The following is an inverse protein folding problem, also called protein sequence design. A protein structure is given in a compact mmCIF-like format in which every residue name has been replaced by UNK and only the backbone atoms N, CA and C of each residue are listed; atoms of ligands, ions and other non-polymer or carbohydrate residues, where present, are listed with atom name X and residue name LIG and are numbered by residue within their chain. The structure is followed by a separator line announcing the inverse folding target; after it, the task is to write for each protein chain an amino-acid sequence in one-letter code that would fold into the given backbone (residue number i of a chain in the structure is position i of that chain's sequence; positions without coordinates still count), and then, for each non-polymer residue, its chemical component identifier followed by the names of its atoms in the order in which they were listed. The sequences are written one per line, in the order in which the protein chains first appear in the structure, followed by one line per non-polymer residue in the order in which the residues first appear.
data_IF_625162729735
#
_entry.id   IF_625162729735
#
_cell.length_a   1.000
_cell.length_b   1.000
_cell.length_c   1.000
_cell.angle_alpha   90.00
_cell.angle_beta   90.00
_cell.angle_gamma   90.00
#
_symmetry.space_group_name_H-M   'P 1'
#
loop_
_entity.id
_entity.type
_entity.pdbx_description
1 polymer ?
#
# COMPACT_ATOMS: atom_id res chain seq x y z
N UNK A 1 8.01 9.14 -3.17
CA UNK A 1 7.13 7.62 -2.82
C UNK A 1 6.57 6.83 -3.94
N UNK A 2 6.73 5.77 -4.41
CA UNK A 2 5.68 4.98 -5.40
C UNK A 2 4.95 3.82 -4.66
N UNK A 3 3.61 3.90 -4.59
CA UNK A 3 2.66 2.74 -3.53
C UNK A 3 1.71 2.82 -4.74
N UNK A 4 1.23 1.71 -4.21
CA UNK A 4 0.23 0.73 -5.74
C UNK A 4 -0.80 1.32 -4.87
N UNK A 5 -1.58 1.43 -3.92
CA UNK A 5 -2.76 1.44 -3.41
C UNK A 5 -3.08 3.45 -3.25
N UNK A 6 -4.48 4.06 -4.33
CA UNK A 6 -4.39 5.16 -4.39
C UNK A 6 -5.00 5.62 -2.56
N UNK A 7 -6.10 5.23 -1.96
CA UNK A 7 -6.43 5.09 -1.21
C UNK A 7 -5.74 5.37 0.02
N UNK A 8 -4.81 4.82 0.67
CA UNK A 8 -3.63 4.86 1.37
C UNK A 8 -2.74 6.09 1.12
N UNK A 9 -2.24 5.98 -0.44
CA UNK A 9 -1.82 7.36 -1.14
C UNK A 9 -2.64 8.86 -0.75
N UNK A 10 -3.61 8.63 -0.81
CA UNK A 10 -4.53 9.99 -0.29
C UNK A 10 -4.24 9.62 1.06
N UNK A 11 -5.06 9.16 1.97
CA UNK A 11 -4.60 8.99 3.65
C UNK A 11 -3.04 9.73 4.20
N UNK A 12 -2.00 9.33 3.48
CA UNK A 12 -0.76 9.78 3.85
C UNK A 12 -0.96 11.31 3.47
N UNK A 13 -1.38 10.97 2.23
CA UNK A 13 -0.80 12.58 1.49
C UNK A 13 -1.84 13.71 2.74
N UNK A 14 -3.18 13.55 3.05
CA UNK A 14 -3.74 14.34 4.09
C UNK A 14 -3.45 14.03 5.09
N UNK A 15 -2.88 13.32 5.95
CA UNK A 15 -1.78 13.57 7.06
C UNK A 15 -0.65 13.96 7.14
N UNK A 16 -0.23 14.57 6.29
CA UNK A 16 1.16 15.03 5.37
C UNK A 16 0.55 16.59 6.33
N UNK A 17 0.07 16.68 5.06
CA UNK A 17 -0.69 18.44 5.12
C UNK A 17 -1.58 18.69 6.62
N UNK A 18 -2.23 17.85 7.21
CA UNK A 18 -2.60 18.27 8.28
C UNK A 18 -1.54 18.78 9.40
N UNK A 19 -0.31 18.08 9.02
CA UNK A 19 1.31 18.15 9.73
C UNK A 19 1.94 19.55 9.11
N UNK A 20 1.10 20.06 8.37
CA UNK A 20 1.32 21.69 7.34
C UNK A 20 2.55 21.16 6.63
N UNK A 21 2.81 19.83 6.19
CA UNK A 21 3.90 19.02 5.38
C UNK A 21 3.39 19.27 4.11
N UNK A 22 3.65 20.28 2.94
CA UNK A 22 3.61 20.47 1.53
C UNK A 22 3.86 18.90 0.87
N UNK A 23 2.70 18.11 0.71
CA UNK A 23 2.68 16.62 0.02
C UNK A 23 1.74 16.69 -1.01
N UNK A 24 2.37 16.13 -2.46
CA UNK A 24 0.68 16.10 -3.45
C UNK A 24 0.68 14.44 -3.74
N UNK A 25 -0.08 13.78 -4.19
CA UNK A 25 -0.03 12.99 -4.84
C UNK A 25 -0.91 12.70 -6.62
N UNK A 26 -0.22 11.90 -7.68
CA UNK A 26 -0.26 11.57 -8.72
C UNK A 26 -1.21 9.93 -9.31
N UNK A 27 -2.08 9.72 -9.21
CA UNK A 27 -2.75 9.13 -10.01
C UNK A 27 -4.01 8.44 -10.89
N UNK A 28 -4.31 7.34 -11.15
CA UNK A 28 -5.29 7.45 -12.65
C UNK A 28 -6.65 8.17 -12.04
N UNK A 29 -7.51 8.31 -10.74
CA UNK A 29 -8.33 8.89 -10.75
C UNK A 29 -8.35 10.87 -10.93
N UNK A 30 -7.42 11.07 -11.86
CA UNK A 30 -6.80 12.57 -11.45
C UNK A 30 -6.90 12.76 -12.93
N UNK A 31 -7.24 14.03 -13.76
CA UNK A 31 -7.47 14.91 -14.45
C UNK A 31 -5.89 15.33 -15.20
N UNK A 32 -5.69 15.30 -16.64
CA UNK A 32 -4.24 15.67 -16.69
C UNK A 32 -3.95 17.43 -16.17
N UNK A 33 -4.91 17.59 -16.33
CA UNK A 33 -4.63 18.88 -15.77
C UNK A 33 -4.29 19.17 -14.27
N UNK A 34 -4.84 18.36 -13.39
CA UNK A 34 -4.27 17.99 -12.20
C UNK A 34 -3.03 17.55 -11.89
N UNK A 35 -2.75 16.87 -12.62
CA UNK A 35 -1.13 16.03 -12.50
C UNK A 35 -0.47 17.02 -13.46
N UNK A 36 -0.46 17.74 -14.35
CA UNK A 36 0.42 18.92 -14.60
C UNK A 36 0.75 19.91 -13.63
N UNK A 37 -0.56 20.54 -12.87
CA UNK A 37 -0.36 21.40 -11.74
C UNK A 37 0.69 20.70 -10.53
N UNK A 38 0.37 19.28 -10.15
CA UNK A 38 0.95 18.97 -9.03
C UNK A 38 2.35 18.53 -9.50
N UNK A 39 2.77 17.87 -10.72
CA UNK A 39 4.14 17.80 -11.31
C UNK A 39 5.11 19.52 -11.19
N UNK A 40 4.21 20.17 -11.86
CA UNK A 40 5.09 21.76 -11.99
C UNK A 40 4.92 22.16 -10.22
N UNK A 41 3.91 22.12 -9.50
CA UNK A 41 4.65 22.46 -8.04
C UNK A 41 5.60 21.50 -7.00
N UNK A 42 6.11 20.45 -7.95
CA UNK A 42 6.89 19.62 -7.51
C UNK A 42 8.25 19.99 -7.85
N UNK A 43 8.11 20.86 -9.08
CA UNK A 43 9.78 20.79 -10.06
C UNK A 43 9.46 22.85 -9.51
N UNK A 44 8.65 23.52 -9.46
CA UNK A 44 8.71 24.80 -9.28
C UNK A 44 8.71 25.54 -7.65
N UNK A 45 7.69 24.59 -6.83
CA UNK A 45 7.02 25.27 -5.66
C UNK A 45 7.82 24.32 -4.66
N UNK A 46 7.38 23.97 -3.34
CA UNK A 46 7.44 23.53 -2.43
C UNK A 46 6.99 21.81 -1.70
N UNK A 47 7.01 21.27 -2.75
CA UNK A 47 6.08 20.25 -2.28
C UNK A 47 7.62 18.91 -1.82
N UNK A 48 7.14 18.69 -0.40
CA UNK A 48 8.35 18.04 0.39
C UNK A 48 8.04 16.63 -0.41
N UNK A 49 6.80 16.06 -0.43
CA UNK A 49 6.58 14.07 -0.22
C UNK A 49 5.50 13.87 -1.79
N UNK A 50 6.20 13.23 -2.91
CA UNK A 50 5.40 13.41 -4.12
C UNK A 50 4.80 12.09 -3.70
N UNK A 51 3.61 11.53 -3.91
CA UNK A 51 3.01 9.89 -3.96
C UNK A 51 2.89 9.75 -5.22
N UNK A 52 3.51 8.69 -5.66
CA UNK A 52 3.28 8.29 -7.45
C UNK A 52 2.65 6.98 -7.45
N UNK A 53 1.54 6.97 -8.02
CA UNK A 53 1.11 5.21 -8.66
C UNK A 53 2.10 4.94 -9.88
N UNK A 54 2.24 3.30 -9.78
CA UNK A 54 3.58 2.99 -10.74
C UNK A 54 3.28 3.23 -11.75
N UNK A 55 1.89 3.85 -12.68
CA UNK A 55 1.68 3.47 -13.73
C UNK A 55 1.79 4.59 -14.49
N UNK A 56 1.62 5.88 -13.54
CA UNK A 56 1.92 7.37 -14.02
C UNK A 56 3.80 7.08 -14.10
N UNK A 57 4.67 6.24 -13.93
CA UNK A 57 6.36 6.25 -14.00
C UNK A 57 6.21 6.35 -15.73
N UNK A 58 5.41 5.75 -16.55
CA UNK A 58 5.46 5.55 -18.02
C UNK A 58 5.08 6.93 -18.81
N UNK A 59 3.99 7.91 -17.70
CA UNK A 59 3.85 8.97 -18.89
C UNK A 59 4.91 10.27 -18.94
N UNK A 60 4.73 10.60 -20.38
CA UNK A 60 5.84 11.64 -20.42
C UNK A 60 5.52 12.58 -19.66
N UNK A 61 3.99 13.29 -19.63
CA UNK A 61 4.44 14.40 -18.32
C UNK A 61 5.02 13.85 -17.37
N UNK A 62 5.27 12.89 -16.39
CA UNK A 62 6.45 12.65 -15.35
C UNK A 62 7.40 12.50 -15.64
N UNK A 63 7.99 11.79 -16.73
CA UNK A 63 9.09 11.75 -17.46
C UNK A 63 9.85 12.64 -17.61
N UNK A 64 9.33 14.21 -18.31
CA UNK A 64 10.13 14.98 -18.38
C UNK A 64 10.37 16.00 -17.38
N UNK A 65 9.55 15.98 -16.16
CA UNK A 65 8.99 16.84 -15.33
C UNK A 65 10.01 16.15 -14.07
N UNK A 66 10.13 14.90 -13.94
CA UNK A 66 11.24 14.07 -12.80
C UNK A 66 12.17 14.40 -12.42
N UNK A 67 13.07 14.56 -13.98
CA UNK A 67 13.95 15.16 -14.02
C UNK A 67 14.70 16.61 -13.61
N UNK A 68 13.51 17.17 -13.21
CA UNK A 68 13.45 18.70 -13.31
C UNK A 68 13.73 18.92 -11.19
N UNK A 69 13.24 17.79 -10.79
CA UNK A 69 12.96 17.66 -9.43
C UNK A 69 14.26 17.68 -8.85
N UNK A 70 14.22 18.27 -7.62
CA UNK A 70 15.07 18.04 -6.28
C UNK A 70 15.12 16.78 -5.81
N UNK A 71 15.09 15.76 -6.31
CA UNK A 71 15.06 14.42 -5.74
C UNK A 71 16.12 14.15 -4.96
N UNK A 72 15.66 13.57 -3.53
CA UNK A 72 16.86 13.53 -2.55
C UNK A 72 16.74 12.09 -1.90
N UNK A 73 15.16 11.18 -2.00
CA UNK A 73 15.15 10.14 -1.69
C UNK A 73 14.09 9.18 -2.53
N UNK A 74 14.13 8.18 -3.03
CA UNK A 74 13.31 6.90 -3.46
C UNK A 74 13.06 6.26 -3.16
N UNK A 75 11.38 6.21 -2.47
CA UNK A 75 11.06 5.09 -1.51
C UNK A 75 9.72 4.74 -2.13
N UNK A 76 10.10 3.49 -2.68
CA UNK A 76 9.18 2.88 -3.27
C UNK A 76 8.41 1.43 -1.92
N UNK A 77 7.25 1.82 -2.11
CA UNK A 77 6.32 1.15 -0.91
C UNK A 77 5.73 0.00 -1.82
N UNK A 78 5.71 -1.46 -0.63
CA UNK A 78 4.60 -2.38 -1.51
C UNK A 78 6.05 -3.12 -2.28
N UNK A 79 7.29 -3.25 -2.13
CA UNK A 79 8.17 -3.50 -2.86
C UNK A 79 8.48 -4.98 -3.59
N UNK A 80 7.60 -5.92 -2.85
CA UNK A 80 6.84 -7.10 -3.23
C UNK A 80 6.20 -7.30 -4.99
N UNK A 81 5.82 -6.01 -5.37
CA UNK A 81 5.18 -6.15 -6.10
C UNK A 81 5.90 -6.09 -7.49
N UNK A 82 7.33 -5.81 -7.51
CA UNK A 82 8.29 -6.28 -8.33
C UNK A 82 8.67 -7.82 -8.84
N UNK A 83 8.14 -8.67 -7.87
CA UNK A 83 8.31 -10.13 -8.18
C UNK A 83 7.69 -11.05 -8.56
N UNK A 84 7.25 -11.68 -9.71
CA UNK A 84 6.77 -12.80 -10.19
C UNK A 84 6.19 -13.71 -8.62
N UNK A 85 7.10 -13.68 -7.94
CA UNK A 85 6.87 -14.75 -6.69
C UNK A 85 6.57 -13.90 -5.40
N UNK A 86 5.95 -12.51 -5.90
CA UNK A 86 5.08 -12.01 -4.49
C UNK A 86 3.71 -12.43 -4.76
N UNK A 87 3.25 -11.96 -3.59
CA UNK A 87 1.62 -12.00 -3.65
C UNK A 87 0.77 -11.73 -4.41
N UNK A 88 1.36 -10.17 -5.07
CA UNK A 88 0.72 -8.78 -5.94
C UNK A 88 1.38 -8.68 -7.02
N UNK A 89 2.25 -9.34 -8.01
CA UNK A 89 2.69 -8.61 -9.01
C UNK A 89 2.44 -8.01 -9.62
N UNK A 90 2.98 -6.67 -10.12
CA UNK A 90 3.04 -5.63 -10.77
C UNK A 90 3.95 -5.22 -12.13
N UNK A 91 3.25 -5.25 -13.56
CA UNK A 91 4.61 -5.02 -14.12
C UNK A 91 5.02 -3.44 -14.47
N UNK A 92 4.17 -3.00 -13.95
CA UNK A 92 4.18 -1.31 -13.68
C UNK A 92 5.67 -1.16 -13.32
N UNK A 93 6.11 -1.88 -11.94
CA UNK A 93 7.04 -1.87 -10.93
C UNK A 93 8.25 -2.11 -11.49
N UNK A 94 8.07 -3.14 -12.49
CA UNK A 94 9.27 -3.14 -13.33
C UNK A 94 10.42 -1.47 -13.84
N UNK A 95 9.04 -0.67 -14.26
CA UNK A 95 9.55 0.45 -14.41
C UNK A 95 10.53 1.71 -13.69
N UNK A 96 10.26 0.95 -12.15
CA UNK A 96 10.95 1.81 -11.15
C UNK A 96 12.31 1.87 -11.81
N UNK A 97 13.14 0.83 -12.15
CA UNK A 97 14.68 0.52 -12.82
C UNK A 97 14.72 1.92 -13.35
N UNK A 98 14.05 1.84 -14.74
CA UNK A 98 14.11 3.45 -15.51
C UNK A 98 14.00 4.55 -15.02
N UNK A 99 13.40 4.94 -14.21
CA UNK A 99 13.32 6.13 -13.08
C UNK A 99 14.68 6.04 -12.59
N UNK A 100 15.20 5.02 -11.70
CA UNK A 100 15.89 5.38 -11.00
C UNK A 100 17.68 5.78 -12.20
N UNK A 101 17.47 5.06 -12.94
CA UNK A 101 18.65 5.19 -14.15
C UNK A 101 18.80 7.30 -14.17
N UNK A 102 17.34 7.56 -14.42
CA UNK A 102 17.25 8.74 -14.17
C UNK A 102 17.47 10.09 -13.25
N UNK A 103 17.63 9.41 -12.17
CA UNK A 103 17.73 9.96 -11.05
C UNK A 103 18.84 9.36 -10.23
N UNK A 104 20.29 9.79 -10.80
CA UNK A 104 21.74 8.96 -10.49
C UNK A 104 21.95 9.77 -9.00
N UNK A 105 22.41 8.97 -8.30
CA UNK A 105 23.45 9.18 -6.82
C UNK A 105 21.95 9.36 -6.21
N UNK A 106 21.11 9.44 -5.96
CA UNK A 106 19.50 9.10 -5.28
C UNK A 106 19.49 7.99 -5.05
N UNK A 107 19.28 8.19 -3.35
CA UNK A 107 19.40 6.87 -2.52
C UNK A 107 17.82 6.02 -2.77
N UNK A 108 17.88 4.83 -2.72
CA UNK A 108 16.51 3.92 -2.90
C UNK A 108 16.26 3.16 -1.63
N UNK A 109 14.71 3.23 -1.39
CA UNK A 109 14.55 2.84 0.01
C UNK A 109 13.33 2.02 -0.67
N UNK A 110 13.49 0.29 -0.76
CA UNK A 110 12.55 -0.64 -0.61
C UNK A 110 12.07 -1.03 0.79
N UNK A 111 10.46 -0.73 0.74
CA UNK A 111 9.67 -1.17 1.85
C UNK A 111 8.57 -2.62 1.71
N UNK A 112 8.51 -3.30 2.58
CA UNK A 112 7.65 -4.69 2.25
C UNK A 112 7.39 -5.24 3.44
N UNK A 113 6.33 -5.61 3.95
CA UNK A 113 5.96 -6.33 5.13
C UNK A 113 5.69 -7.73 5.00
N UNK A 114 5.97 -8.28 2.98
CA UNK A 114 5.71 -9.84 3.15
C UNK A 114 6.78 -10.11 2.06
N UNK A 115 7.77 -10.03 2.27
CA UNK A 115 8.92 -10.68 1.47
C UNK A 115 9.52 -11.76 1.89
N UNK A 116 9.32 -13.08 1.14
CA UNK A 116 10.60 -13.83 1.43
C UNK A 116 11.70 -13.87 1.09
N UNK A 117 12.92 -14.58 1.46
CA UNK A 117 14.03 -14.78 0.77
C UNK A 117 14.30 -14.23 -0.87
N UNK A 118 13.44 -15.15 -1.65
CA UNK A 118 13.19 -14.84 -3.25
C UNK A 118 12.47 -13.75 -3.48
N UNK A 119 11.77 -13.61 -2.67
CA UNK A 119 11.16 -11.93 -2.89
C UNK A 119 11.94 -11.00 -3.00
N UNK A 120 12.86 -10.91 -1.65
CA UNK A 120 13.88 -9.97 -1.27
C UNK A 120 14.59 -10.03 -2.32
N UNK A 121 15.45 -11.33 -2.96
CA UNK A 121 16.53 -11.18 -4.17
C UNK A 121 16.13 -10.73 -5.44
N UNK A 122 15.08 -10.91 -5.23
CA UNK A 122 14.01 -10.44 -6.73
C UNK A 122 13.94 -8.74 -6.72
N UNK A 123 13.75 -8.22 -5.28
CA UNK A 123 13.62 -6.75 -5.51
C UNK A 123 15.20 -5.95 -5.70
N UNK A 124 16.04 -6.96 -4.83
CA UNK A 124 17.76 -6.62 -5.04
C UNK A 124 18.03 -6.33 -6.68
N UNK A 125 17.63 -7.00 -7.22
CA UNK A 125 18.18 -7.75 -8.56
C UNK A 125 17.09 -6.26 -9.86
N UNK A 126 15.95 -6.39 -9.02
CA UNK A 126 14.99 -5.94 -10.19
C UNK A 126 15.03 -3.81 -10.10
N UNK A 127 15.29 -3.62 -9.04
CA UNK A 127 15.60 -2.51 -8.59
C UNK A 127 17.13 -1.97 -9.16
N UNK A 128 18.12 -3.17 -9.01
CA UNK A 128 19.61 -3.01 -9.56
C UNK A 128 19.92 -1.75 -8.32
N UNK A 129 20.16 -2.76 -6.72
CA UNK A 129 20.85 -2.41 -5.67
C UNK A 129 22.31 -2.99 -5.74
N UNK A 130 23.42 -2.05 -5.89
CA UNK A 130 24.84 -3.06 -6.05
C UNK A 130 25.41 -3.40 -4.90
N UNK A 131 24.92 -3.62 -3.46
CA UNK A 131 25.17 -4.12 -2.41
C UNK A 131 23.34 -4.49 -1.53
N UNK A 132 23.79 -5.51 -1.18
CA UNK A 132 22.28 -5.98 0.15
C UNK A 132 22.15 -5.67 1.23
N UNK A 133 21.59 -4.20 1.06
CA UNK A 133 21.43 -3.48 2.41
C UNK A 133 19.87 -4.19 3.23
N UNK A 134 19.94 -5.12 3.90
CA UNK A 134 18.55 -5.96 3.89
C UNK A 134 18.30 -5.68 4.90
N UNK A 135 17.05 -5.25 6.10
CA UNK A 135 16.96 -4.56 7.35
C UNK A 135 15.64 -5.48 7.31
N UNK A 136 16.13 -6.84 8.56
CA UNK A 136 14.85 -7.39 8.74
C UNK A 136 13.70 -6.98 9.95
N UNK A 137 13.14 -7.29 10.54
CA UNK A 137 12.68 -7.30 11.71
C UNK A 137 11.62 -8.72 12.07
N UNK A 138 11.44 -9.02 13.28
CA UNK A 138 10.83 -10.29 13.18
C UNK A 138 9.52 -10.11 13.38
N UNK A 139 8.63 -10.81 12.53
CA UNK A 139 7.28 -10.99 12.59
C UNK A 139 6.16 -11.28 13.66
N UNK A 140 7.07 -11.92 14.93
CA UNK A 140 6.64 -12.07 16.08
C UNK A 140 5.92 -11.46 16.95
N UNK A 141 4.85 -11.63 17.19
CA UNK A 141 4.12 -10.38 17.87
C UNK A 141 3.78 -11.32 19.19
N UNK A 142 4.57 -10.63 20.52
CA UNK A 142 3.83 -11.26 21.50
C UNK A 142 2.57 -11.29 22.19
N UNK A 143 2.10 -9.75 21.40
CA UNK A 143 0.56 -9.87 21.90
C UNK A 143 -0.57 -10.23 20.99
N UNK A 144 -0.22 -11.23 19.99
CA UNK A 144 -1.14 -11.54 18.90
C UNK A 144 -1.39 -13.17 19.22
N UNK A 145 -2.18 -13.59 19.03
CA UNK A 145 -2.26 -15.45 19.37
C UNK A 145 -3.15 -15.61 17.56
N UNK A 146 -2.67 -16.69 17.59
CA UNK A 146 -3.17 -17.49 16.27
C UNK A 146 -3.93 -18.12 16.28
N UNK A 147 -5.49 -18.62 16.26
CA UNK A 147 -6.02 -19.94 16.20
C UNK A 147 -6.76 -20.74 15.33
N UNK A 148 -6.38 -21.96 14.45
CA UNK A 148 -7.03 -22.55 13.66
C UNK A 148 -7.90 -23.44 14.47
N UNK A 149 -9.51 -23.59 14.10
CA UNK A 149 -10.47 -24.21 14.61
C UNK A 149 -10.93 -24.88 13.06
N UNK A 150 -11.04 -26.19 13.46
CA UNK A 150 -11.78 -27.06 12.52
C UNK A 150 -13.40 -27.21 12.86
N UNK A 151 -14.02 -26.33 12.02
CA UNK A 151 -15.80 -26.85 12.61
C UNK A 151 -16.53 -26.78 11.00
N UNK A 152 -18.07 -27.58 10.86
CA UNK A 152 -18.63 -27.65 10.12
C UNK A 152 -19.82 -26.09 10.15
N UNK A 153 -19.87 -26.13 11.58
CA UNK A 153 -20.34 -24.57 11.72
C UNK A 153 -19.91 -23.21 12.27
N UNK A 154 -19.43 -22.77 10.99
CA UNK A 154 -18.52 -21.26 11.15
C UNK A 154 -19.62 -20.33 11.50
N UNK A 155 -20.38 -20.00 11.12
CA UNK A 155 -21.79 -19.19 11.74
C UNK A 155 -21.62 -19.39 13.62
N UNK A 156 -21.85 -20.52 14.12
CA UNK A 156 -22.34 -20.60 15.43
C UNK A 156 -20.88 -20.57 15.97
N UNK A 157 -19.98 -21.14 15.48
CA UNK A 157 -18.39 -20.37 15.91
C UNK A 157 -18.10 -19.27 16.15
N UNK A 158 -18.30 -18.44 15.13
CA UNK A 158 -18.27 -16.57 14.71
C UNK A 158 -18.70 -16.26 15.90
N UNK A 159 -20.30 -16.49 15.87
CA UNK A 159 -21.05 -16.31 17.22
C UNK A 159 -20.93 -16.24 18.40
N UNK A 160 -20.11 -17.38 18.67
CA UNK A 160 -19.74 -17.68 20.19
C UNK A 160 -18.26 -16.62 20.45
N UNK A 161 -17.35 -16.80 19.43
CA UNK A 161 -16.35 -15.47 19.32
C UNK A 161 -16.77 -14.42 19.97
N UNK A 162 -17.53 -13.98 19.18
CA UNK A 162 -17.97 -12.66 19.02
C UNK A 162 -18.52 -12.19 20.48
N UNK A 163 -19.26 -13.00 21.15
CA UNK A 163 -19.90 -13.06 22.19
C UNK A 163 -19.28 -13.45 23.60
N UNK A 164 -18.15 -13.68 23.05
CA UNK A 164 -16.73 -14.14 24.40
C UNK A 164 -15.88 -12.97 24.45
N UNK A 165 -15.38 -13.08 23.18
CA UNK A 165 -14.13 -12.11 23.21
C UNK A 165 -14.92 -10.83 23.74
N UNK A 166 -14.21 -9.66 24.33
CA UNK A 166 -14.44 -8.65 24.19
C UNK A 166 -13.54 -7.34 23.43
N UNK A 167 -13.98 -6.75 22.90
CA UNK A 167 -13.34 -5.46 22.18
C UNK A 167 -14.03 -5.48 21.06
N UNK A 168 -13.20 -4.94 19.89
CA UNK A 168 -13.47 -4.42 18.46
C UNK A 168 -12.83 -6.14 17.33
N UNK A 169 -13.66 -6.16 16.57
CA UNK A 169 -13.38 -7.53 16.05
C UNK A 169 -13.30 -7.05 14.51
N UNK A 170 -12.82 -7.58 13.71
CA UNK A 170 -12.57 -7.62 12.41
C UNK A 170 -13.04 -8.81 11.68
N UNK A 171 -14.16 -9.10 10.79
CA UNK A 171 -14.01 -10.64 10.41
C UNK A 171 -13.84 -10.55 8.80
N UNK A 172 -13.09 -11.32 7.97
CA UNK A 172 -13.08 -11.53 6.76
C UNK A 172 -13.64 -12.57 5.83
N UNK A 173 -14.25 -12.44 5.34
CA UNK A 173 -14.83 -13.39 4.01
C UNK A 173 -14.44 -13.41 2.70
N UNK A 174 -14.40 -14.76 1.84
CA UNK A 174 -13.91 -14.37 0.45
C UNK A 174 -14.50 -13.91 -0.34
N UNK A 175 -16.10 -13.24 -0.45
CA UNK A 175 -16.76 -13.00 -1.72
C UNK A 175 -17.69 -11.80 -0.60
N UNK A 176 -17.98 -10.85 -1.48
CA UNK A 176 -18.67 -9.68 -1.04
C UNK A 176 -19.87 -9.76 -0.27
N UNK A 177 -20.35 -10.67 -1.04
CA UNK A 177 -22.15 -11.53 -0.78
C UNK A 177 -21.98 -12.25 1.00
N UNK A 178 -20.96 -13.20 1.15
CA UNK A 178 -20.42 -13.43 2.01
C UNK A 178 -20.69 -12.68 3.49
N UNK A 179 -20.00 -11.11 3.07
CA UNK A 179 -19.77 -9.75 3.64
C UNK A 179 -20.74 -9.66 4.64
N UNK A 180 -21.79 -9.49 3.60
CA UNK A 180 -23.37 -9.25 3.43
C UNK A 180 -24.08 -9.70 4.91
N UNK A 181 -24.21 -11.53 4.12
CA UNK A 181 -24.96 -12.76 5.09
C UNK A 181 -24.10 -12.43 6.32
N UNK A 182 -22.76 -12.30 6.48
CA UNK A 182 -22.37 -12.48 8.11
C UNK A 182 -22.51 -11.30 8.49
N UNK A 183 -22.59 -10.03 7.85
CA UNK A 183 -22.87 -8.75 8.39
C UNK A 183 -24.28 -8.75 8.96
N UNK A 184 -25.40 -9.44 8.28
CA UNK A 184 -26.94 -9.47 8.36
C UNK A 184 -27.07 -10.60 9.58
N UNK A 185 -26.35 -11.50 10.10
CA UNK A 185 -26.41 -12.54 10.70
C UNK A 185 -25.46 -11.88 12.01
N UNK A 186 -24.69 -11.28 12.22
CA UNK A 186 -24.10 -10.57 12.99
C UNK A 186 -25.20 -9.54 13.84
N UNK A 187 -26.11 -8.77 12.89
CA UNK A 187 -27.07 -7.63 12.72
C UNK A 187 -28.30 -8.27 14.08
N UNK A 188 -28.47 -9.52 13.52
CA UNK A 188 -29.84 -10.45 13.91
C UNK A 188 -29.46 -11.04 15.13
N UNK A 189 -28.22 -11.72 15.30
CA UNK A 189 -27.88 -12.29 16.99
C UNK A 189 -27.60 -11.29 17.96
N UNK A 190 -26.65 -10.12 17.60
CA UNK A 190 -26.32 -9.30 18.28
C UNK A 190 -26.61 -7.81 18.45
N UNK A 191 -27.69 -7.74 19.24
CA UNK A 191 -28.91 -6.64 19.08
C UNK A 191 -28.20 -5.24 19.12
N UNK A 192 -26.54 -4.95 19.67
CA UNK A 192 -25.88 -3.51 19.56
C UNK A 192 -24.39 -4.13 19.12
N UNK A 193 -24.24 -4.31 17.71
CA UNK A 193 -23.11 -4.14 17.22
C UNK A 193 -23.37 -3.06 16.13
N UNK A 194 -22.00 -1.87 15.99
CA UNK A 194 -21.73 -0.71 15.17
C UNK A 194 -21.24 -1.81 14.04
N UNK A 195 -21.67 -2.51 13.24
CA UNK A 195 -21.23 -3.28 12.00
C UNK A 195 -20.88 -1.80 10.61
N UNK A 196 -19.95 -1.26 10.96
CA UNK A 196 -19.53 -0.05 9.68
C UNK A 196 -19.63 -1.05 8.46
N UNK A 197 -20.61 -0.55 7.52
CA UNK A 197 -20.71 -1.15 6.39
C UNK A 197 -19.01 -1.83 5.55
N UNK A 198 -19.29 -2.74 4.33
CA UNK A 198 -18.09 -3.07 3.82
C UNK A 198 -17.35 -1.99 2.89
N UNK A 199 -15.92 -1.65 3.35
CA UNK A 199 -15.06 -0.25 2.51
C UNK A 199 -15.43 -1.12 1.03
N UNK A 200 -16.15 0.05 0.43
CA UNK A 200 -16.00 -0.64 -0.95
C UNK A 200 -14.52 0.09 -1.48
N UNK A 201 -14.17 -1.05 -1.56
CA UNK A 201 -12.82 -1.13 -2.66
C UNK A 201 -12.54 -0.74 -4.26
#
# INVERSE_FOLDING_TARGET
VITPLIALMKDQVDRLRARKIRAAAIHSGMSPRQIDIALDNCVYGDVKFLYVAPERLATEAFRLRVQRMQVTLLAVDEAHCISQWGYDFRPSYLRIAELREKLPGVPVLALTASATKTVADDIMRHLKFPEPHILRSSFARPNLSYSVRHTDDKNGQLLRLVRNVPGTGIVYVRTREGTEQIADLLRQELSLIHISEPTRL
#
